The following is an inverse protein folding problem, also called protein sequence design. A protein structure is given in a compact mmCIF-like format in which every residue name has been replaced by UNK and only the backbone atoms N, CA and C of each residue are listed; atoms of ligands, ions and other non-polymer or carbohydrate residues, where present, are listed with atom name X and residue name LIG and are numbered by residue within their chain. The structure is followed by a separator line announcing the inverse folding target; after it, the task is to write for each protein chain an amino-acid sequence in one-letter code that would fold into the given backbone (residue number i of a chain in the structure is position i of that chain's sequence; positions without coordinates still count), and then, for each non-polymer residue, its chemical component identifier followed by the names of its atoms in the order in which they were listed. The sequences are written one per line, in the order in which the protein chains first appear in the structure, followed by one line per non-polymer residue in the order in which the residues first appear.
data_IF_489681780286
#
_entry.id   IF_489681780286
#
_cell.length_a   1.000
_cell.length_b   1.000
_cell.length_c   1.000
_cell.angle_alpha   90.00
_cell.angle_beta   90.00
_cell.angle_gamma   90.00
#
_symmetry.space_group_name_H-M   'P 1'
#
loop_
_entity.id
_entity.type
_entity.pdbx_description
1 polymer ?
#
# COMPACT_ATOMS: atom_id res chain seq x y z
N UNK A 1 -0.55 18.53 4.42
CA UNK A 1 0.79 18.15 4.57
C UNK A 1 0.49 16.66 4.79
N UNK A 2 -0.70 15.99 5.01
CA UNK A 2 -1.04 14.29 5.21
C UNK A 2 -1.00 13.76 3.90
N UNK A 3 -1.33 14.37 2.71
CA UNK A 3 -1.09 13.98 1.14
C UNK A 3 0.48 13.15 1.20
N UNK A 4 1.48 13.85 1.14
CA UNK A 4 2.89 13.80 1.17
C UNK A 4 3.37 12.35 2.01
N UNK A 5 2.91 12.15 2.67
CA UNK A 5 3.08 11.20 3.40
C UNK A 5 1.99 10.25 3.23
N UNK A 6 0.85 10.20 3.08
CA UNK A 6 0.26 8.89 2.19
C UNK A 6 1.09 8.23 0.71
N UNK A 7 1.74 9.26 0.18
CA UNK A 7 1.90 9.16 -0.78
C UNK A 7 3.46 8.34 -0.72
N UNK A 8 4.01 8.59 0.34
CA UNK A 8 5.80 8.15 0.05
C UNK A 8 5.66 6.71 0.66
N UNK A 9 4.35 6.48 1.72
CA UNK A 9 4.40 5.32 2.65
C UNK A 9 3.44 4.39 1.45
N UNK A 10 2.56 4.74 0.72
CA UNK A 10 1.76 3.52 -0.68
C UNK A 10 3.25 3.31 -1.35
N UNK A 11 3.46 3.95 -1.74
CA UNK A 11 5.09 3.49 -2.94
C UNK A 11 6.15 2.63 -1.93
N UNK A 12 6.44 3.08 -0.98
CA UNK A 12 6.97 2.32 0.03
C UNK A 12 6.51 1.14 -0.09
N UNK A 13 5.65 0.55 0.57
CA UNK A 13 4.77 -0.80 0.77
C UNK A 13 4.48 -1.19 -1.07
N UNK A 14 4.41 -0.49 -1.86
CA UNK A 14 4.17 -0.96 -3.13
C UNK A 14 6.04 -1.77 -3.95
N UNK A 15 7.12 -0.96 -3.42
CA UNK A 15 7.98 -1.35 -4.13
C UNK A 15 8.29 -2.81 -3.43
N UNK A 16 8.31 -2.85 -1.67
CA UNK A 16 8.21 -3.82 -1.50
C UNK A 16 7.86 -5.26 -1.78
N UNK A 17 6.39 -5.00 -1.82
CA UNK A 17 5.57 -6.05 -2.42
C UNK A 17 6.16 -6.58 -4.09
N UNK A 18 6.51 -5.81 -4.54
CA UNK A 18 7.53 -5.98 -5.62
C UNK A 18 8.79 -7.24 -5.79
N UNK A 19 9.00 -6.49 -4.49
CA UNK A 19 10.78 -7.15 -4.42
C UNK A 19 10.25 -8.46 -3.75
N UNK A 20 9.01 -8.61 -2.83
CA UNK A 20 8.48 -9.81 -2.21
C UNK A 20 8.55 -10.68 -3.21
N UNK A 21 7.28 -10.37 -4.14
CA UNK A 21 6.61 -10.82 -5.48
C UNK A 21 8.58 -11.31 -6.61
N UNK A 22 8.94 -10.92 -6.53
CA UNK A 22 10.16 -10.50 -7.74
C UNK A 22 10.81 -12.01 -7.31
N UNK A 23 10.92 -12.15 -5.32
CA UNK A 23 11.58 -13.12 -5.18
C UNK A 23 10.94 -14.61 -5.30
N UNK A 24 9.93 -14.71 -4.62
CA UNK A 24 8.60 -15.84 -4.68
C UNK A 24 8.23 -16.25 -6.10
N UNK A 25 7.90 -14.60 -7.03
CA UNK A 25 7.06 -15.38 -8.15
C UNK A 25 5.45 -16.08 -7.41
N UNK A 26 5.47 -15.72 -6.48
CA UNK A 26 4.16 -16.43 -6.19
C UNK A 26 3.41 -15.03 -5.19
N UNK A 27 2.05 -14.83 -5.59
CA UNK A 27 1.19 -14.16 -5.26
C UNK A 27 0.37 -14.35 -4.20
N UNK A 28 0.39 -16.13 -4.04
CA UNK A 28 -0.37 -15.95 -2.76
C UNK A 28 0.74 -16.67 -1.72
N UNK A 29 2.07 -16.40 -1.63
CA UNK A 29 2.87 -16.47 -0.59
C UNK A 29 2.25 -15.62 0.45
N UNK A 30 2.33 -16.10 1.54
CA UNK A 30 1.81 -15.23 2.59
C UNK A 30 2.76 -13.82 2.83
N UNK A 31 3.90 -13.50 2.93
CA UNK A 31 4.63 -12.31 2.71
C UNK A 31 3.93 -11.22 2.09
N UNK A 32 3.94 -11.68 0.36
CA UNK A 32 3.09 -10.94 -0.49
C UNK A 32 1.76 -10.95 -0.33
N UNK A 33 0.78 -12.04 0.05
CA UNK A 33 -0.45 -11.50 0.61
C UNK A 33 -0.21 -10.44 2.15
N UNK A 34 0.90 -10.76 2.71
CA UNK A 34 -0.03 -9.87 3.96
C UNK A 34 0.67 -7.83 3.58
N UNK A 35 2.10 -8.17 2.57
CA UNK A 35 1.96 -6.42 2.19
C UNK A 35 0.76 -6.02 1.28
N UNK A 36 0.36 -7.06 0.50
CA UNK A 36 -0.88 -6.84 -0.57
C UNK A 36 -2.23 -6.47 0.29
N UNK A 37 -2.60 -6.70 1.90
CA UNK A 37 -3.38 -6.22 2.67
C UNK A 37 -3.35 -4.95 3.48
N UNK A 38 -1.81 -4.84 3.74
CA UNK A 38 -1.46 -3.69 4.42
C UNK A 38 -1.40 -2.33 3.40
N UNK A 39 -0.89 -2.76 2.36
CA UNK A 39 -1.09 -1.52 0.60
C UNK A 39 -2.91 -1.08 0.52
N UNK A 40 -3.55 -2.16 0.64
CA UNK A 40 -5.07 -2.31 0.42
C UNK A 40 -5.10 -1.29 1.34
N UNK A 41 -5.04 -1.59 2.92
CA UNK A 41 -5.36 -0.89 3.90
C UNK A 41 -5.35 0.51 3.78
N UNK A 42 -4.14 0.96 3.52
CA UNK A 42 -3.59 2.71 3.33
C UNK A 42 -4.43 3.00 2.22
N UNK A 43 -4.50 2.50 1.40
CA UNK A 43 -5.06 3.52 0.07
C UNK A 43 -6.26 3.40 -0.07
N UNK A 44 -7.29 2.76 1.05
CA UNK A 44 -8.47 2.84 1.56
C UNK A 44 -8.83 3.95 2.65
N UNK A 45 -7.90 3.85 3.64
CA UNK A 45 -7.55 5.20 4.56
C UNK A 45 -6.80 6.52 4.10
N UNK A 46 -6.25 6.53 2.87
CA UNK A 46 -6.00 7.25 2.00
C UNK A 46 -6.99 7.69 0.87
N UNK A 47 -8.02 7.50 0.50
CA UNK A 47 -9.13 7.99 -0.16
C UNK A 47 -10.10 8.11 0.59
N UNK A 48 -10.25 7.78 1.80
CA UNK A 48 -11.24 8.06 3.01
C UNK A 48 -10.45 9.46 3.29
N UNK A 49 -9.49 9.63 3.83
CA UNK A 49 -8.98 11.15 4.04
C UNK A 49 -8.94 12.16 2.97
N UNK A 50 -9.29 11.90 1.45
CA UNK A 50 -9.19 12.69 0.67
C UNK A 50 -10.71 13.02 0.45
N UNK A 51 -11.58 12.02 0.66
CA UNK A 51 -13.08 12.35 0.70
C UNK A 51 -13.33 13.61 1.79
N UNK A 52 -12.84 13.30 2.98
CA UNK A 52 -13.29 14.03 3.91
C UNK A 52 -12.63 15.50 3.96
N UNK A 53 -11.38 15.66 3.03
CA UNK A 53 -11.07 16.85 3.05
C UNK A 53 -11.65 17.66 1.96
N UNK A 54 -12.56 17.09 0.72
CA UNK A 54 -13.24 17.90 -0.13
C UNK A 54 -14.37 18.35 0.39
N UNK A 55 -14.78 17.86 1.70
CA UNK A 55 -15.86 19.36 2.30
C UNK A 55 -15.52 20.37 2.95
#
# INVERSE_FOLDING_TARGET
MEHGFYQQKIEELRAEMIRLFEACNNFTDQAVVKISQELDRLLNEYSWVLANNKC
#
